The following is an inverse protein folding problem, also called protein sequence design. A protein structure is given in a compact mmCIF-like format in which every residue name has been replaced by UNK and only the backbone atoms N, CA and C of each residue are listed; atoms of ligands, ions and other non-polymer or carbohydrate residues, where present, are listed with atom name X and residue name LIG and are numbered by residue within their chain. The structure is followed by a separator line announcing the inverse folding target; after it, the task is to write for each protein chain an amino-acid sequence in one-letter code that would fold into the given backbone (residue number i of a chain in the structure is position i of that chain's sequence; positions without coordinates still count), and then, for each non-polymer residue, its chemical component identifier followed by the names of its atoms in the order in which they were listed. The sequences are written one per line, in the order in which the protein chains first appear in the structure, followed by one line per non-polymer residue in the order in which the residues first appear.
data_IF_057281056692
#
_entry.id   IF_057281056692
#
_cell.length_a   1.000
_cell.length_b   1.000
_cell.length_c   1.000
_cell.angle_alpha   90.00
_cell.angle_beta   90.00
_cell.angle_gamma   90.00
#
_symmetry.space_group_name_H-M   'P 1'
#
loop_
_entity.id
_entity.type
_entity.pdbx_description
1 polymer ?
#
# COMPACT_ATOMS: atom_id res chain seq x y z
N UNK A 1 -31.26 22.09 -2.31
CA UNK A 1 -30.69 21.03 -2.86
C UNK A 1 -29.62 20.31 -2.23
N UNK A 2 -29.45 19.65 -0.49
CA UNK A 2 -28.64 19.50 -0.31
C UNK A 2 -27.95 18.54 -0.09
N UNK A 3 -27.06 18.07 -1.35
CA UNK A 3 -26.14 16.84 -1.18
C UNK A 3 -26.34 16.36 -0.56
N UNK A 4 -25.97 15.12 -0.53
CA UNK A 4 -25.88 13.94 0.48
C UNK A 4 -24.62 13.80 1.37
N UNK A 5 -25.88 13.96 2.40
CA UNK A 5 -24.07 14.21 3.49
C UNK A 5 -22.95 13.21 3.67
N UNK A 6 -22.16 13.99 4.70
CA UNK A 6 -21.11 13.09 4.28
C UNK A 6 -20.92 11.99 5.44
N UNK A 7 -21.87 11.84 6.20
CA UNK A 7 -22.26 10.34 6.66
C UNK A 7 -22.81 9.63 5.69
N UNK A 8 -23.45 9.93 4.60
CA UNK A 8 -24.05 8.77 3.37
C UNK A 8 -22.93 8.19 2.79
N UNK A 9 -21.85 9.32 2.62
CA UNK A 9 -20.26 8.57 2.50
C UNK A 9 -19.88 7.66 2.76
N UNK A 10 -19.76 7.91 4.15
CA UNK A 10 -19.09 6.96 4.81
C UNK A 10 -19.92 5.66 5.01
N UNK A 11 -21.19 5.52 5.22
CA UNK A 11 -22.02 4.34 5.06
C UNK A 11 -22.02 3.36 3.31
N UNK A 12 -21.84 4.15 2.60
CA UNK A 12 -21.64 3.73 1.16
C UNK A 12 -20.43 3.35 0.75
N UNK A 13 -19.10 3.81 1.55
CA UNK A 13 -18.05 3.09 1.58
C UNK A 13 -17.72 1.83 2.60
N UNK A 14 -18.66 2.00 3.60
CA UNK A 14 -18.03 0.66 4.17
C UNK A 14 -19.08 -0.51 3.34
N UNK A 15 -20.36 -0.37 2.87
CA UNK A 15 -21.03 -1.25 1.99
C UNK A 15 -20.45 -2.01 1.09
N UNK A 16 -19.53 -1.01 0.05
CA UNK A 16 -18.43 -1.12 -0.88
C UNK A 16 -17.55 -1.92 -0.46
N UNK A 17 -16.89 -1.66 0.91
CA UNK A 17 -16.12 -2.50 1.27
C UNK A 17 -16.59 -4.03 1.31
N UNK A 18 -17.36 -4.15 2.42
CA UNK A 18 -17.63 -5.61 2.37
C UNK A 18 -18.26 -6.23 1.31
N UNK A 19 -18.87 -5.60 0.21
CA UNK A 19 -19.14 -6.44 -0.89
C UNK A 19 -18.01 -6.53 -1.58
N UNK A 20 -17.10 -5.98 -1.72
CA UNK A 20 -15.71 -6.63 -3.08
C UNK A 20 -14.72 -7.13 -1.79
N UNK A 21 -14.98 -6.97 -0.15
CA UNK A 21 -13.74 -7.47 0.58
C UNK A 21 -12.40 -7.10 0.85
N UNK A 22 -12.15 -6.42 1.92
CA UNK A 22 -11.32 -5.93 2.20
C UNK A 22 -9.63 -6.06 1.31
N UNK A 23 -9.77 -7.55 0.81
CA UNK A 23 -8.73 -8.01 0.81
C UNK A 23 -8.60 -8.06 -0.98
N UNK A 24 -9.49 -7.22 -1.80
CA UNK A 24 -9.21 -7.25 -3.33
C UNK A 24 -9.10 -5.21 -3.40
N UNK A 25 -9.93 -4.80 -2.41
CA UNK A 25 -9.60 -3.65 -2.61
C UNK A 25 -8.58 -3.68 -1.77
N UNK A 26 -7.78 -4.09 -1.21
CA UNK A 26 -5.99 -3.89 -0.58
C UNK A 26 -5.15 -4.02 -2.07
N UNK A 27 -5.43 -5.67 -2.39
CA UNK A 27 -4.62 -5.62 -3.67
C UNK A 27 -4.57 -4.81 -4.70
N UNK A 28 -5.48 -3.91 -4.94
CA UNK A 28 -6.25 -3.11 -5.96
C UNK A 28 -5.57 -1.52 -5.74
N UNK A 29 -5.41 -1.46 -4.47
CA UNK A 29 -5.81 -0.21 -3.83
C UNK A 29 -3.76 0.04 -3.49
N UNK A 30 -3.15 -0.77 -3.05
CA UNK A 30 -1.79 -1.38 -3.08
C UNK A 30 -1.39 -0.51 -5.11
N UNK A 31 -1.33 -1.56 -5.66
CA UNK A 31 -1.25 -1.30 -7.32
C UNK A 31 -1.28 0.21 -7.17
N UNK A 32 -2.24 1.13 -7.20
CA UNK A 32 -3.31 2.40 -7.22
C UNK A 32 -2.65 3.18 -6.37
N UNK A 33 -2.20 2.83 -5.24
CA UNK A 33 -1.97 3.50 -4.16
C UNK A 33 -0.59 4.14 -4.13
N UNK A 34 0.52 3.10 -4.60
CA UNK A 34 1.80 3.34 -5.03
C UNK A 34 2.00 4.27 -6.25
N UNK A 35 0.88 4.66 -7.19
CA UNK A 35 0.99 5.49 -8.44
C UNK A 35 0.59 6.79 -7.97
N UNK A 36 -0.65 6.77 -6.91
CA UNK A 36 -1.08 8.30 -6.41
C UNK A 36 0.28 8.92 -5.50
N UNK A 37 0.80 8.30 -4.26
CA UNK A 37 2.38 8.12 -3.52
C UNK A 37 3.24 8.76 -4.11
N UNK A 38 3.89 8.65 -5.22
CA UNK A 38 4.63 9.19 -6.42
C UNK A 38 4.21 10.31 -6.99
N UNK A 39 2.98 10.41 -7.43
CA UNK A 39 2.16 11.26 -7.67
C UNK A 39 2.05 12.82 -6.74
N UNK A 40 1.92 12.02 -5.69
CA UNK A 40 1.53 13.54 -4.82
C UNK A 40 3.19 13.81 -4.12
N UNK A 41 4.21 12.75 -4.15
CA UNK A 41 5.83 12.84 -3.62
C UNK A 41 6.38 13.58 -4.85
N UNK A 42 5.91 13.84 -6.18
CA UNK A 42 6.86 14.48 -7.08
C UNK A 42 6.12 15.91 -7.32
N UNK A 43 4.48 15.99 -7.09
CA UNK A 43 4.41 17.43 -6.65
C UNK A 43 4.87 18.26 -5.78
N UNK A 44 4.91 17.47 -4.39
CA UNK A 44 5.41 18.20 -3.63
C UNK A 44 6.80 18.40 -3.31
N UNK A 45 7.70 17.67 -4.28
CA UNK A 45 8.96 17.85 -4.99
C UNK A 45 9.77 19.08 -6.04
N UNK A 46 8.08 19.07 -6.54
CA UNK A 46 7.98 20.50 -7.83
C UNK A 46 7.83 21.86 -6.43
N UNK A 47 7.87 21.65 -5.35
CA UNK A 47 7.34 23.20 -4.55
C UNK A 47 8.64 23.41 -3.56
N UNK A 48 9.42 22.44 -3.32
CA UNK A 48 10.51 22.25 -2.30
C UNK A 48 11.70 21.30 -3.57
N UNK A 49 12.76 22.58 -3.05
CA UNK A 49 14.08 21.38 -3.98
C UNK A 49 15.21 20.87 -2.53
N UNK A 50 14.87 20.55 -1.86
CA UNK A 50 15.39 20.27 -0.38
C UNK A 50 15.15 18.89 0.55
N UNK A 51 14.80 17.75 -0.37
CA UNK A 51 14.82 16.60 0.21
C UNK A 51 14.75 15.46 -0.65
N UNK A 52 16.08 14.03 -0.63
CA UNK A 52 16.14 13.37 -1.00
C UNK A 52 14.90 12.34 -0.56
N UNK A 53 14.59 11.73 -1.73
CA UNK A 53 13.36 10.95 -1.52
C UNK A 53 13.94 9.48 -1.26
N UNK A 54 13.76 8.86 0.30
CA UNK A 54 13.84 8.08 0.79
C UNK A 54 12.84 7.05 0.25
N UNK A 55 13.01 5.85 -1.00
CA UNK A 55 12.08 5.24 -1.55
C UNK A 55 12.54 4.06 -0.84
N UNK A 56 11.57 3.90 0.62
CA UNK A 56 11.01 2.58 1.48
C UNK A 56 10.11 2.03 0.28
N UNK A 57 10.85 1.02 -0.46
CA UNK A 57 10.01 -0.26 -1.00
C UNK A 57 10.25 -1.24 -0.21
N UNK A 58 9.47 -1.53 0.80
CA UNK A 58 9.64 -2.74 1.56
C UNK A 58 9.24 -3.72 0.64
N UNK A 59 10.24 -4.93 0.59
CA UNK A 59 9.94 -5.74 -0.50
C UNK A 59 8.37 -6.79 0.13
N UNK A 60 8.03 -7.54 -0.79
CA UNK A 60 6.78 -8.32 -0.71
C UNK A 60 6.62 -8.81 0.84
N UNK A 61 5.67 -8.55 1.46
CA UNK A 61 5.32 -9.70 2.64
C UNK A 61 5.72 -11.00 2.03
N UNK A 62 6.95 -11.63 2.83
CA UNK A 62 7.00 -13.03 3.02
C UNK A 62 6.76 -14.12 2.37
N UNK A 63 7.10 -14.77 1.49
CA UNK A 63 6.24 -15.61 0.69
C UNK A 63 6.61 -17.01 2.02
N UNK A 64 5.56 -17.41 2.35
CA UNK A 64 5.50 -18.69 3.19
C UNK A 64 6.61 -19.64 2.53
N UNK A 65 7.23 -20.13 3.65
CA UNK A 65 7.20 -22.02 3.73
C UNK A 65 8.02 -22.54 2.37
N UNK A 66 9.30 -22.91 2.57
CA UNK A 66 9.69 -24.37 3.13
C UNK A 66 11.50 -24.47 3.56
N UNK A 67 11.61 -24.42 4.60
CA UNK A 67 12.06 -26.08 4.89
C UNK A 67 13.47 -26.03 4.70
N UNK A 68 14.70 -25.56 5.31
CA UNK A 68 15.26 -26.39 6.49
C UNK A 68 16.84 -26.76 5.62
N UNK A 69 17.83 -26.44 6.49
CA UNK A 69 19.10 -27.44 6.73
C UNK A 69 19.94 -27.28 5.27
N UNK A 70 20.33 -26.06 5.60
CA UNK A 70 22.31 -26.35 4.67
C UNK A 70 22.91 -25.62 6.26
N UNK A 71 23.68 -26.79 6.66
CA UNK A 71 24.30 -26.97 7.91
C UNK A 71 25.71 -27.26 7.27
N UNK A 72 26.28 -26.18 6.38
CA UNK A 72 27.10 -26.19 6.08
C UNK A 72 28.49 -26.05 7.30
N UNK A 73 29.35 -26.80 7.50
CA UNK A 73 30.84 -26.46 7.35
C UNK A 73 31.54 -25.38 7.71
N UNK A 74 31.38 -25.12 8.85
CA UNK A 74 32.41 -24.49 9.62
C UNK A 74 33.31 -24.97 10.93
N UNK A 75 33.20 -26.05 10.93
CA UNK A 75 34.04 -27.10 11.89
C UNK A 75 35.09 -27.94 11.79
N UNK A 76 35.89 -27.50 10.86
CA UNK A 76 36.78 -28.30 9.64
C UNK A 76 38.17 -27.03 9.91
#
# INVERSE_FOLDING_TARGET
MGGFSIWHWLVVLVIVALVFGTKKLRNIGEDMGSAIKSFKKGMQEGDDPAKPSELKSDPPAAVHSATDTDKDRSER
#
